data_IF_725417873207
#
_entry.id   IF_725417873207
#
_cell.length_a   1.000
_cell.length_b   1.000
_cell.length_c   1.000
_cell.angle_alpha   90.00
_cell.angle_beta   90.00
_cell.angle_gamma   90.00
#
_symmetry.space_group_name_H-M   'P 1'
#
loop_
_entity.id
_entity.type
_entity.pdbx_description
1 polymer ?
#
# COMPACT_ATOMS: atom_id res chain seq x y z
N UNK A 1 -6.70 19.93 2.86
CA UNK A 1 -6.43 19.00 1.82
C UNK A 1 -5.68 17.87 2.34
N UNK A 2 -5.60 16.52 2.93
CA UNK A 2 -6.81 16.13 2.89
C UNK A 2 -6.73 14.91 3.79
N UNK A 3 -7.35 14.92 4.87
CA UNK A 3 -7.52 14.15 6.35
C UNK A 3 -7.86 12.67 5.66
N UNK A 4 -7.22 12.02 4.80
CA UNK A 4 -6.89 10.59 4.21
C UNK A 4 -6.60 10.04 5.32
N UNK A 5 -7.58 8.96 6.05
CA UNK A 5 -6.95 8.19 6.97
C UNK A 5 -5.42 7.13 6.95
N UNK A 6 -5.39 7.34 5.44
CA UNK A 6 -4.49 6.34 5.28
C UNK A 6 -2.60 7.28 5.19
N UNK A 7 -3.24 8.88 5.08
CA UNK A 7 -1.76 9.86 4.72
C UNK A 7 -0.73 10.12 6.22
N UNK A 8 -1.65 10.48 7.45
CA UNK A 8 -0.74 10.96 8.23
C UNK A 8 -0.69 9.66 9.57
N UNK A 9 0.65 8.82 9.39
CA UNK A 9 0.68 8.50 10.66
C UNK A 9 1.97 8.30 10.92
N UNK A 10 3.12 8.42 11.95
CA UNK A 10 3.98 7.67 12.41
C UNK A 10 3.43 5.95 12.53
N UNK A 11 3.95 5.05 12.47
CA UNK A 11 3.54 3.67 12.74
C UNK A 11 3.50 2.86 11.54
N UNK A 12 3.35 1.55 12.02
CA UNK A 12 3.74 0.66 10.82
C UNK A 12 2.91 0.56 9.57
N UNK A 13 3.05 0.18 8.21
CA UNK A 13 2.48 0.37 6.94
C UNK A 13 2.70 -1.42 6.58
N UNK A 14 1.69 -1.70 6.21
CA UNK A 14 1.31 -2.66 5.39
C UNK A 14 0.78 -2.97 3.78
N UNK A 15 1.36 -3.59 3.16
CA UNK A 15 0.94 -3.65 2.02
C UNK A 15 -0.04 -4.79 1.49
N UNK A 16 -1.23 -4.88 1.34
CA UNK A 16 -1.77 -5.83 0.98
C UNK A 16 -2.37 -6.72 -0.26
N UNK A 17 -2.50 -7.47 -0.22
CA UNK A 17 -2.87 -7.97 -1.86
C UNK A 17 -3.97 -8.82 -2.04
N UNK A 18 -4.97 -8.31 -3.02
CA UNK A 18 -6.05 -9.47 -3.46
C UNK A 18 -5.46 -10.71 -4.16
N UNK A 19 -6.31 -11.42 -4.20
CA UNK A 19 -6.20 -12.98 -5.52
C UNK A 19 -6.25 -12.36 -6.56
N UNK A 20 -6.74 -11.48 -7.08
CA UNK A 20 -6.45 -10.59 -8.61
C UNK A 20 -5.19 -9.76 -8.82
N UNK A 21 -4.32 -10.03 -7.58
CA UNK A 21 -3.27 -9.61 -7.86
C UNK A 21 -3.07 -7.61 -7.73
N UNK A 22 -4.21 -6.95 -7.57
CA UNK A 22 -3.94 -5.84 -7.10
C UNK A 22 -3.59 -5.47 -5.25
N UNK A 23 -2.65 -4.69 -5.62
CA UNK A 23 -2.21 -4.42 -4.55
C UNK A 23 -2.41 -2.91 -3.42
N UNK A 24 -2.97 -2.86 -2.05
CA UNK A 24 -3.07 -1.54 -1.92
C UNK A 24 -2.27 -1.29 -0.17
N UNK A 25 -1.60 0.14 -0.07
CA UNK A 25 -1.08 0.47 1.17
C UNK A 25 -2.53 0.10 2.30
N UNK A 26 -2.18 -0.47 3.45
CA UNK A 26 -2.85 -0.47 5.05
C UNK A 26 -2.49 -0.10 5.75
N UNK A 27 -2.86 0.12 6.60
CA UNK A 27 -2.77 0.22 7.93
C UNK A 27 -3.08 -0.92 8.74
N UNK A 28 -1.99 -0.99 10.15
CA UNK A 28 -1.82 -2.42 10.69
C UNK A 28 -3.43 -2.10 11.40
N UNK A 29 -3.26 -0.96 12.20
CA UNK A 29 -4.67 -0.72 13.57
C UNK A 29 -5.49 -1.07 12.40
N UNK A 30 -6.36 -1.16 10.77
CA UNK A 30 -7.17 -1.00 10.59
C UNK A 30 -7.79 -2.97 10.19
N UNK A 31 -9.01 -2.94 10.46
CA UNK A 31 -9.05 -4.87 9.98
C UNK A 31 -8.60 -4.82 8.26
N UNK A 32 -8.31 -5.85 8.19
CA UNK A 32 -7.77 -6.17 6.68
C UNK A 32 -9.48 -7.13 6.18
N UNK A 33 -10.18 -6.74 5.23
CA UNK A 33 -11.48 -6.79 4.64
C UNK A 33 -10.62 -8.42 3.90
N UNK A 34 -11.94 -9.49 4.27
CA UNK A 34 -11.66 -10.82 3.67
C UNK A 34 -11.45 -11.03 2.25
N UNK A 35 -10.81 -11.74 1.92
CA UNK A 35 -9.91 -11.76 0.51
C UNK A 35 -8.68 -11.19 0.10
N UNK A 36 -8.41 -9.62 1.17
CA UNK A 36 -6.81 -9.49 1.25
C UNK A 36 -5.97 -10.46 2.00
N UNK A 37 -5.11 -10.10 1.85
CA UNK A 37 -3.59 -10.87 2.39
C UNK A 37 -2.75 -9.66 2.46
N UNK A 38 -1.67 -9.92 3.80
CA UNK A 38 -0.72 -8.90 3.91
C UNK A 38 0.34 -9.59 3.09
N UNK A 39 1.24 -8.74 2.11
CA UNK A 39 2.49 -9.61 1.78
C UNK A 39 3.58 -8.87 2.23
N UNK A 40 3.38 -7.81 2.74
CA UNK A 40 4.27 -7.10 3.33
C UNK A 40 4.40 -6.09 4.87
N UNK A 41 4.96 -5.85 5.73
CA UNK A 41 4.91 -5.03 7.10
C UNK A 41 6.40 -4.30 7.06
N UNK A 42 6.20 -3.33 7.06
CA UNK A 42 7.42 -2.36 7.62
C UNK A 42 7.13 -1.03 8.66
N UNK A 43 8.40 -0.87 9.48
CA UNK A 43 7.55 0.34 10.31
C UNK A 43 7.77 1.31 9.79
N UNK A 44 8.01 1.58 8.76
CA UNK A 44 7.91 2.99 8.05
C UNK A 44 7.40 2.90 6.37
N UNK A 45 6.57 4.07 6.34
CA UNK A 45 6.37 4.43 4.78
C UNK A 45 7.08 3.87 4.10
N UNK A 46 8.39 4.57 3.97
CA UNK A 46 9.25 4.66 3.10
C UNK A 46 9.32 3.28 2.65
N UNK A 47 9.59 2.01 3.62
CA UNK A 47 9.93 0.86 3.37
C UNK A 47 8.67 -0.01 2.15
N UNK A 48 7.36 0.35 2.95
CA UNK A 48 6.25 0.01 2.14
C UNK A 48 6.51 0.11 0.98
N UNK A 49 6.60 2.06 0.82
CA UNK A 49 6.73 2.31 -0.54
C UNK A 49 7.68 1.87 -1.72
N UNK A 50 8.67 1.57 -1.27
CA UNK A 50 10.31 0.61 -1.71
C UNK A 50 9.73 -0.76 -2.31
N UNK A 51 8.81 -1.47 -1.31
CA UNK A 51 8.17 -3.10 -1.83
C UNK A 51 7.27 -2.83 -2.51
N UNK A 52 6.66 -1.47 -2.70
CA UNK A 52 5.45 -1.54 -3.91
C UNK A 52 6.02 -1.12 -4.95
N UNK A 53 7.10 -0.22 -5.21
CA UNK A 53 8.15 -0.07 -6.46
C UNK A 53 8.99 -1.06 -6.91
N UNK A 54 9.31 -2.21 -5.92
CA UNK A 54 10.08 -3.44 -6.91
C UNK A 54 8.92 -4.26 -7.00
N UNK A 55 7.96 -4.27 -6.77
CA UNK A 55 6.74 -5.34 -6.91
C UNK A 55 5.59 -4.36 -7.41
N UNK A 56 5.31 -3.69 -7.40
CA UNK A 56 4.39 -2.77 -8.31
C UNK A 56 5.06 -1.73 -9.23
N UNK A 57 5.72 -2.23 -10.27
CA UNK A 57 5.69 -1.96 -12.03
C UNK A 57 4.47 -1.44 -11.92
N UNK A 58 3.95 -0.28 -11.52
CA UNK A 58 2.89 0.48 -12.57
C UNK A 58 3.22 0.78 -13.79
N UNK A 59 3.05 0.71 -14.86
CA UNK A 59 3.29 0.36 -16.24
C UNK A 59 3.48 2.04 -16.26
N UNK A 60 4.19 3.05 -16.59
CA UNK A 60 4.06 3.98 -17.17
C UNK A 60 3.45 4.43 -17.70
N UNK A 61 2.11 4.32 -18.02
CA UNK A 61 1.23 4.91 -18.60
C UNK A 61 0.75 6.24 -18.85
N UNK A 62 1.91 6.88 -19.87
CA UNK A 62 2.07 7.97 -20.56
C UNK A 62 1.18 9.66 -19.64
N UNK A 63 1.86 10.74 -19.45
CA UNK A 63 1.26 12.08 -19.39
C UNK A 63 0.34 12.04 -20.43
N UNK A 64 -0.71 12.25 -20.37
CA UNK A 64 -1.92 13.12 -21.03
C UNK A 64 -1.62 14.14 -22.02
N UNK A 65 -1.37 14.63 -23.14
CA UNK A 65 -1.06 15.94 -23.41
C UNK A 65 -0.02 16.70 -23.72
#
# INVERSE_FOLDING_TARGET
>A
MSGNPFDGGEGDWLVVANAGGQYALWRPHLEVPKGWQIVYAGPDRDGALDYVQEHFTAVVGTPAT
#
